data_IF_329239144154
#
_entry.id   IF_329239144154
#
_cell.length_a   1.000
_cell.length_b   1.000
_cell.length_c   1.000
_cell.angle_alpha   90.00
_cell.angle_beta   90.00
_cell.angle_gamma   90.00
#
_symmetry.space_group_name_H-M   'P 1'
#
loop_
_entity.id
_entity.type
_entity.pdbx_description
1 polymer ?
#
# COMPACT_ATOMS: atom_id res chain seq x y z
N UNK A 1 34.12 0.31 -11.23
CA UNK A 1 33.92 1.19 -10.20
C UNK A 1 33.12 2.58 -10.26
N UNK A 2 33.49 3.22 -11.71
CA UNK A 2 32.57 4.44 -11.93
C UNK A 2 30.83 4.36 -11.89
N UNK A 3 31.08 3.27 -12.73
CA UNK A 3 29.33 2.79 -13.18
C UNK A 3 28.78 2.72 -11.51
N UNK A 4 29.05 2.47 -10.64
CA UNK A 4 28.52 2.11 -9.21
C UNK A 4 28.47 3.29 -8.80
N UNK A 5 28.94 4.45 -8.62
CA UNK A 5 29.07 5.64 -8.50
C UNK A 5 28.08 6.75 -9.39
N UNK A 6 28.11 6.43 -10.31
CA UNK A 6 27.38 7.18 -11.29
C UNK A 6 26.02 6.69 -10.92
N UNK A 7 25.53 5.32 -10.55
CA UNK A 7 24.35 4.85 -10.56
C UNK A 7 23.61 5.07 -9.26
N UNK A 8 24.78 4.90 -8.27
CA UNK A 8 24.01 5.39 -6.88
C UNK A 8 24.62 7.15 -6.23
N UNK A 9 24.54 7.18 -7.28
CA UNK A 9 24.91 9.11 -7.44
C UNK A 9 26.10 9.59 -6.53
N UNK A 10 26.33 8.84 -6.13
CA UNK A 10 27.89 9.50 -5.24
C UNK A 10 28.79 9.97 -5.38
N UNK A 11 29.66 9.53 -6.50
CA UNK A 11 30.26 10.76 -7.30
C UNK A 11 31.90 11.33 -6.97
N UNK A 12 32.63 10.01 -6.23
CA UNK A 12 33.70 10.33 -5.46
C UNK A 12 34.99 11.11 -6.47
N UNK A 13 34.81 11.50 -7.57
CA UNK A 13 35.77 11.39 -8.56
C UNK A 13 36.73 11.17 -9.29
N UNK A 14 37.11 10.18 -8.06
CA UNK A 14 38.44 9.37 -8.29
C UNK A 14 38.95 8.90 -9.70
N UNK A 15 37.81 8.08 -10.23
CA UNK A 15 37.55 7.31 -11.62
C UNK A 15 36.46 8.18 -12.14
N UNK A 16 36.92 9.29 -13.62
CA UNK A 16 36.72 10.31 -14.33
C UNK A 16 36.80 10.02 -15.67
N UNK A 17 35.38 9.95 -17.03
CA UNK A 17 35.63 9.69 -18.02
C UNK A 17 36.17 10.54 -18.50
N UNK A 18 37.40 10.92 -19.27
CA UNK A 18 37.85 11.26 -20.21
C UNK A 18 37.04 12.19 -21.82
N UNK A 19 37.39 13.28 -22.22
CA UNK A 19 36.49 14.27 -22.88
C UNK A 19 36.72 13.38 -24.47
N UNK A 20 37.67 12.66 -24.29
CA UNK A 20 38.24 12.00 -25.57
C UNK A 20 37.07 11.04 -26.16
N UNK A 21 36.55 10.52 -25.36
CA UNK A 21 35.80 9.26 -25.70
C UNK A 21 34.42 9.41 -25.63
N UNK A 22 33.83 10.07 -27.02
CA UNK A 22 32.19 10.58 -27.17
C UNK A 22 31.26 9.16 -26.35
N UNK A 23 31.90 7.56 -27.09
CA UNK A 23 31.03 6.90 -26.60
C UNK A 23 30.69 6.52 -24.82
N UNK A 24 31.71 7.02 -24.07
CA UNK A 24 31.88 6.63 -23.23
C UNK A 24 30.63 7.76 -21.97
N UNK A 25 30.47 8.71 -22.81
CA UNK A 25 29.19 9.73 -22.14
C UNK A 25 28.19 9.42 -22.51
N UNK A 26 28.02 9.05 -23.78
CA UNK A 26 26.89 8.51 -24.22
C UNK A 26 25.91 7.14 -23.98
N UNK A 27 26.96 6.18 -23.47
CA UNK A 27 26.58 5.54 -22.58
C UNK A 27 26.12 5.35 -20.77
N UNK A 28 26.98 6.64 -20.63
CA UNK A 28 26.80 6.93 -19.17
C UNK A 28 25.52 7.43 -18.89
N UNK A 29 25.20 8.46 -20.29
CA UNK A 29 23.98 9.27 -19.98
C UNK A 29 22.48 8.12 -20.70
N UNK A 30 23.01 7.42 -21.14
CA UNK A 30 21.65 5.99 -21.25
C UNK A 30 21.47 5.68 -20.31
N UNK A 31 22.42 5.16 -19.64
CA UNK A 31 22.39 4.26 -18.45
C UNK A 31 22.04 4.36 -17.17
N UNK A 32 21.93 6.02 -16.56
CA UNK A 32 21.36 7.17 -15.88
C UNK A 32 19.90 7.02 -16.37
N UNK A 33 19.79 7.61 -17.61
CA UNK A 33 18.34 7.10 -17.75
C UNK A 33 17.27 6.36 -17.59
N UNK A 34 17.95 5.20 -17.95
CA UNK A 34 17.00 3.68 -17.49
C UNK A 34 17.16 3.43 -16.11
N UNK A 35 18.15 3.74 -15.07
CA UNK A 35 18.35 3.48 -13.90
C UNK A 35 17.33 4.09 -13.18
N UNK A 36 16.83 5.69 -13.55
CA UNK A 36 15.98 6.76 -12.52
C UNK A 36 14.69 5.99 -12.93
N UNK A 37 14.51 5.59 -14.46
CA UNK A 37 13.33 5.01 -14.74
C UNK A 37 12.73 3.80 -14.19
N UNK A 38 13.87 2.51 -13.30
CA UNK A 38 13.63 1.74 -12.79
C UNK A 38 13.54 2.15 -10.96
N UNK A 39 14.26 3.39 -10.85
CA UNK A 39 14.08 3.23 -8.86
C UNK A 39 12.87 3.72 -9.02
N UNK A 40 12.11 4.91 -9.93
CA UNK A 40 11.15 5.86 -10.13
C UNK A 40 9.54 4.47 -9.59
N UNK A 41 9.76 3.28 -10.72
CA UNK A 41 9.12 2.48 -10.70
C UNK A 41 9.08 1.41 -9.77
N UNK A 42 10.21 1.21 -8.78
CA UNK A 42 10.50 0.40 -7.45
C UNK A 42 9.83 1.27 -6.24
N UNK A 43 9.86 2.82 -6.20
CA UNK A 43 9.41 3.55 -5.32
C UNK A 43 7.91 3.57 -5.20
N UNK A 44 7.44 3.56 -6.29
CA UNK A 44 5.86 3.68 -6.69
C UNK A 44 5.47 2.50 -6.17
N UNK A 45 5.94 1.03 -6.75
CA UNK A 45 5.02 0.44 -6.17
C UNK A 45 5.64 -0.45 -4.52
N UNK A 46 6.38 0.47 -4.10
CA UNK A 46 6.59 0.39 -2.59
C UNK A 46 5.62 1.52 -1.99
N UNK A 47 5.54 2.46 -2.80
CA UNK A 47 4.57 3.19 -1.88
C UNK A 47 3.09 3.00 -2.11
N UNK A 48 2.92 2.39 -3.26
CA UNK A 48 1.08 1.93 -3.64
C UNK A 48 1.01 0.57 -2.39
N UNK A 49 2.23 -0.12 -1.80
CA UNK A 49 2.03 -1.40 -0.76
C UNK A 49 2.44 -0.53 0.74
N UNK A 50 2.65 0.45 0.84
CA UNK A 50 3.10 0.76 2.17
C UNK A 50 1.06 2.31 2.42
N UNK A 51 1.21 2.77 1.64
CA UNK A 51 -0.21 3.39 1.55
C UNK A 51 -1.64 2.61 1.47
N UNK A 52 -1.70 1.07 1.13
CA UNK A 52 -2.83 0.69 1.11
C UNK A 52 -3.09 0.14 2.41
N UNK A 53 -4.03 0.63 3.61
CA UNK A 53 -4.22 0.71 4.49
C UNK A 53 -4.44 -1.13 5.31
N UNK A 54 -3.37 -1.37 5.88
CA UNK A 54 -3.61 -2.41 6.72
C UNK A 54 -4.42 -2.88 7.50
N UNK A 55 -5.49 -3.53 6.76
CA UNK A 55 -7.08 -4.17 7.18
C UNK A 55 -6.51 -4.89 7.97
N UNK A 56 -5.74 -4.77 9.62
CA UNK A 56 -5.46 -5.93 10.60
C UNK A 56 -6.99 -5.77 10.82
N UNK A 57 -7.92 -7.08 10.77
CA UNK A 57 -9.22 -7.77 10.90
C UNK A 57 -8.89 -8.01 12.14
N UNK A 58 -9.21 -7.13 13.38
CA UNK A 58 -9.35 -7.47 15.07
C UNK A 58 -10.34 -8.02 14.45
N UNK A 59 -9.82 -9.04 15.09
CA UNK A 59 -11.25 -9.92 15.56
C UNK A 59 -12.65 -9.52 16.23
N UNK A 60 -12.42 -8.51 16.62
CA UNK A 60 -13.59 -7.75 17.69
C UNK A 60 -14.12 -6.97 17.31
N UNK A 61 -14.26 -6.57 16.02
CA UNK A 61 -15.19 -5.61 15.31
C UNK A 61 -16.69 -5.51 15.60
N UNK A 62 -16.92 -6.82 15.54
CA UNK A 62 -18.41 -7.56 15.46
C UNK A 62 -18.59 -8.14 17.26
N UNK A 63 -20.03 -7.63 18.15
CA UNK A 63 -20.25 -8.09 19.06
C UNK A 63 -20.67 -9.91 19.03
N UNK A 64 -19.62 -10.48 19.92
CA UNK A 64 -19.58 -12.15 19.78
C UNK A 64 -21.31 -12.70 19.64
N UNK A 65 -22.54 -12.03 20.41
CA UNK A 65 -23.82 -12.47 20.41
C UNK A 65 -24.55 -11.57 19.31
N UNK A 66 -25.55 -12.00 18.51
CA UNK A 66 -26.90 -11.08 17.78
C UNK A 66 -27.87 -11.53 18.95
N UNK A 67 -28.79 -10.60 19.27
CA UNK A 67 -30.43 -10.83 20.10
C UNK A 67 -31.33 -10.42 19.38
N UNK A 68 -32.32 -10.95 19.07
CA UNK A 68 -33.55 -10.87 18.79
C UNK A 68 -34.63 -10.33 19.72
N UNK A 69 -35.13 -9.17 19.51
CA UNK A 69 -36.05 -8.54 20.55
C UNK A 69 -37.37 -7.74 19.99
N UNK A 70 -38.78 -7.52 20.88
CA UNK A 70 -38.99 -6.77 20.07
C UNK A 70 -39.04 -5.00 20.33
N UNK A 71 -39.21 -4.76 19.37
CA UNK A 71 -38.88 -2.89 19.79
C UNK A 71 -40.06 -2.23 18.89
N UNK A 72 -40.81 -1.43 19.24
CA UNK A 72 -42.14 -0.97 18.43
C UNK A 72 -43.08 -2.14 18.22
N UNK A 73 -43.13 -3.46 19.19
CA UNK A 73 -43.86 -4.23 18.22
C UNK A 73 -43.15 -5.40 16.98
N UNK A 74 -42.28 -4.78 16.75
CA UNK A 74 -41.37 -5.60 15.42
C UNK A 74 -40.51 -6.11 16.15
N UNK A 75 -40.34 -7.55 15.90
CA UNK A 75 -39.07 -8.46 15.98
C UNK A 75 -38.24 -7.81 14.80
N UNK A 76 -36.94 -7.28 15.92
CA UNK A 76 -35.13 -6.95 15.30
C UNK A 76 -34.34 -7.64 15.85
N UNK A 77 -33.69 -7.77 14.50
CA UNK A 77 -32.15 -8.49 15.00
C UNK A 77 -31.08 -7.33 15.10
N UNK A 78 -30.22 -7.50 16.36
CA UNK A 78 -29.31 -6.41 16.41
C UNK A 78 -27.83 -7.10 17.47
N UNK A 79 -27.19 -6.62 16.19
CA UNK A 79 -25.68 -6.54 16.75
C UNK A 79 -25.07 -5.35 16.96
N UNK A 80 -23.77 -5.50 17.81
CA UNK A 80 -22.90 -4.16 18.19
C UNK A 80 -21.19 -4.23 17.14
N UNK A 81 -21.39 -2.93 16.87
CA UNK A 81 -19.97 -2.80 16.58
C UNK A 81 -18.96 -2.17 17.27
N UNK A 82 -18.35 -2.47 17.19
CA UNK A 82 -16.87 -1.92 18.59
C UNK A 82 -15.86 -1.24 17.21
N UNK A 83 -15.58 0.03 17.31
CA UNK A 83 -14.09 0.41 16.91
C UNK A 83 -13.19 0.95 18.27
N UNK A 84 -12.64 0.01 17.74
CA UNK A 84 -11.13 -0.03 18.81
C UNK A 84 -10.26 0.74 18.39
N UNK A 85 -10.41 1.47 17.30
CA UNK A 85 -9.39 2.51 16.80
C UNK A 85 -9.33 4.45 16.85
N UNK A 86 -10.67 4.32 17.57
CA UNK A 86 -10.81 5.51 17.78
C UNK A 86 -10.99 6.58 16.52
N UNK A 87 -10.54 5.76 15.33
CA UNK A 87 -11.00 7.25 14.00
C UNK A 87 -11.69 6.96 13.46
N UNK A 88 -12.30 8.11 12.89
CA UNK A 88 -13.72 8.22 11.97
C UNK A 88 -13.25 7.54 10.79
N UNK A 89 -14.54 6.81 10.69
CA UNK A 89 -14.48 5.93 9.51
C UNK A 89 -15.24 6.58 8.64
N UNK A 90 -14.72 7.10 7.56
CA UNK A 90 -15.42 7.82 6.34
C UNK A 90 -16.36 7.02 5.70
N UNK A 91 -17.57 7.32 4.86
CA UNK A 91 -18.37 5.87 3.78
C UNK A 91 -18.78 4.71 4.42
N UNK A 92 -18.47 4.41 6.12
CA UNK A 92 -19.11 3.09 6.09
C UNK A 92 -20.51 2.85 5.95
N UNK A 93 -20.65 1.74 4.84
CA UNK A 93 -21.88 0.60 4.99
C UNK A 93 -21.75 -0.70 5.23
N UNK A 94 -23.17 -0.62 6.02
CA UNK A 94 -22.59 -2.13 6.54
C UNK A 94 -23.67 -2.99 6.28
N UNK A 95 -23.13 -4.08 5.10
CA UNK A 95 -24.23 -5.18 4.48
C UNK A 95 -24.26 -6.46 5.26
N UNK A 96 -25.75 -6.88 5.56
CA UNK A 96 -25.59 -8.05 6.22
C UNK A 96 -26.30 -9.57 4.82
N UNK A 97 -25.61 -10.52 5.08
CA UNK A 97 -25.57 -11.65 4.17
C UNK A 97 -26.65 -12.64 4.95
N UNK A 98 -27.37 -13.53 5.05
CA UNK A 98 -28.24 -14.51 5.52
C UNK A 98 -28.00 -15.92 4.56
N UNK A 99 -26.96 -16.47 5.03
CA UNK A 99 -26.49 -17.51 4.35
C UNK A 99 -27.26 -19.03 4.93
N UNK A 100 -27.94 -19.24 4.19
CA UNK A 100 -29.06 -20.54 4.37
C UNK A 100 -28.90 -21.74 3.56
N UNK A 101 -28.51 -23.04 3.38
CA UNK A 101 -28.68 -23.80 3.27
C UNK A 101 -30.59 -24.23 3.26
N UNK A 102 -30.42 -24.49 2.16
CA UNK A 102 -32.17 -24.92 1.57
C UNK A 102 -31.87 -26.43 1.19
N UNK A 103 -32.09 -27.26 2.30
CA UNK A 103 -32.26 -28.50 1.99
C UNK A 103 -33.69 -28.91 1.20
#
# INVERSE_FOLDING_TARGET
MLGIETITTTGYGYFHPTENCTLVWTILTFSTLVTIFIDGAFISVVYVKISRPAYTINNSLFSKKAVICLRNGALCLIFRINDSTGKHWIGSQVNLFLITQKN
#
